data_IF_169823065374
#
_entry.id   IF_169823065374
#
_cell.length_a   1.000
_cell.length_b   1.000
_cell.length_c   1.000
_cell.angle_alpha   90.00
_cell.angle_beta   90.00
_cell.angle_gamma   90.00
#
_symmetry.space_group_name_H-M   'P 1'
#
loop_
_entity.id
_entity.type
_entity.pdbx_description
1 polymer ?
#
# COMPACT_ATOMS: atom_id res chain seq x y z
N UNK A 1 6.60 -17.56 -0.81
CA UNK A 1 5.41 -18.25 -1.13
C UNK A 1 3.98 -16.73 -1.48
N UNK A 2 3.81 -16.39 -2.59
CA UNK A 2 3.25 -15.16 -2.99
C UNK A 2 2.09 -15.05 -2.46
N UNK A 3 1.39 -13.51 -2.39
CA UNK A 3 0.46 -13.07 -1.67
C UNK A 3 -0.81 -13.54 -2.80
N UNK A 4 -2.25 -14.32 -2.37
CA UNK A 4 -3.09 -14.63 -3.23
C UNK A 4 -3.95 -13.28 -2.76
N UNK A 5 -4.08 -12.83 -4.05
CA UNK A 5 -5.04 -11.70 -4.04
C UNK A 5 -6.55 -12.26 -4.48
N UNK A 6 -7.35 -11.66 -3.92
CA UNK A 6 -8.79 -11.54 -3.41
C UNK A 6 -9.61 -10.90 -4.57
N UNK A 7 -10.62 -10.99 -5.41
CA UNK A 7 -11.05 -10.42 -5.93
C UNK A 7 -12.74 -10.19 -5.10
N UNK A 8 -12.83 -8.46 -5.25
CA UNK A 8 -13.60 -8.06 -3.81
C UNK A 8 -14.10 -7.00 -4.23
N UNK A 9 -15.64 -6.15 -4.22
CA UNK A 9 -16.02 -4.61 -4.17
C UNK A 9 -16.12 -4.02 -2.75
N UNK A 10 -15.77 -3.06 -2.49
CA UNK A 10 -15.67 -1.79 -1.52
C UNK A 10 -17.26 -0.79 -1.83
N UNK A 11 -18.06 -1.28 -2.39
CA UNK A 11 -19.03 -0.68 -3.30
C UNK A 11 -19.99 -2.08 -3.51
N UNK A 12 -21.44 -0.90 -3.65
CA UNK A 12 -22.88 -1.61 -4.28
C UNK A 12 -22.97 -2.90 -3.42
N UNK A 13 -22.42 -3.81 -3.68
CA UNK A 13 -22.38 -5.43 -3.54
C UNK A 13 -21.96 -5.74 -1.91
N UNK A 14 -20.26 -4.66 -2.13
CA UNK A 14 -19.75 -4.50 -0.79
C UNK A 14 -19.39 -6.15 -0.38
N UNK A 15 -18.45 -7.00 -1.39
CA UNK A 15 -18.06 -8.29 -1.34
C UNK A 15 -16.51 -8.53 -0.48
N UNK A 16 -15.94 -7.26 -0.36
CA UNK A 16 -15.06 -7.35 0.66
C UNK A 16 -14.85 -8.26 2.07
N UNK A 17 -14.17 -8.80 2.27
CA UNK A 17 -14.00 -9.65 3.54
C UNK A 17 -12.41 -10.06 3.68
N UNK A 18 -11.78 -9.82 4.92
CA UNK A 18 -10.99 -11.00 5.82
C UNK A 18 -10.73 -12.28 5.79
N UNK A 19 -9.60 -12.35 5.28
CA UNK A 19 -9.32 -13.85 5.42
C UNK A 19 -8.60 -13.93 7.19
N UNK A 20 -8.70 -15.42 7.39
CA UNK A 20 -7.93 -15.86 8.87
C UNK A 20 -7.06 -15.19 8.96
N UNK A 21 -5.67 -15.71 7.90
CA UNK A 21 -4.80 -14.91 8.39
C UNK A 21 -4.52 -12.83 8.17
N UNK A 22 -5.32 -12.60 7.37
CA UNK A 22 -5.67 -11.04 7.50
C UNK A 22 -6.11 -10.16 8.75
N UNK A 23 -6.76 -11.32 9.46
CA UNK A 23 -7.52 -10.81 10.58
C UNK A 23 -6.28 -10.66 11.79
N UNK A 24 -5.44 -11.83 11.85
CA UNK A 24 -4.58 -11.66 12.86
C UNK A 24 -3.63 -10.45 12.70
N UNK A 25 -3.45 -10.52 11.36
CA UNK A 25 -2.45 -9.12 11.36
C UNK A 25 -2.90 -7.34 11.14
N UNK A 26 -4.16 -7.71 11.68
CA UNK A 26 -4.96 -6.61 11.52
C UNK A 26 -4.32 -5.56 12.66
N UNK A 27 -3.81 -4.59 12.17
CA UNK A 27 -3.09 -3.35 13.13
C UNK A 27 -4.65 -2.58 13.89
N UNK A 28 -4.73 -3.23 14.75
CA UNK A 28 -5.67 -3.19 16.21
C UNK A 28 -5.06 -1.58 17.05
N UNK A 29 -5.81 -0.60 16.78
CA UNK A 29 -5.20 0.70 17.32
C UNK A 29 -5.33 0.58 18.78
N UNK A 30 -6.28 0.01 19.53
CA UNK A 30 -5.91 -0.02 20.92
C UNK A 30 -5.28 -0.08 22.01
N UNK A 31 -4.37 0.40 22.78
CA UNK A 31 -3.41 0.12 23.43
C UNK A 31 -4.21 0.26 24.79
N UNK A 32 -4.89 0.55 25.03
CA UNK A 32 -5.84 0.66 26.72
C UNK A 32 -7.49 0.59 26.31
N UNK A 33 -8.06 0.11 27.07
CA UNK A 33 -9.57 0.22 27.45
C UNK A 33 -10.52 1.51 26.58
N UNK A 34 -9.52 2.90 27.00
CA UNK A 34 -10.22 4.00 26.59
C UNK A 34 -9.43 5.15 25.47
N UNK A 35 -10.07 5.56 24.36
CA UNK A 35 -9.08 6.16 23.64
C UNK A 35 -9.16 7.86 23.84
N UNK A 36 -7.53 8.49 23.59
CA UNK A 36 -7.68 9.55 24.34
C UNK A 36 -6.29 10.32 22.99
N UNK A 37 -6.60 11.31 22.43
CA UNK A 37 -5.37 11.81 21.54
C UNK A 37 -3.93 11.72 22.31
N UNK A 38 -3.19 11.57 21.30
CA UNK A 38 -1.55 11.97 21.91
C UNK A 38 -0.47 12.09 20.66
N UNK A 39 0.45 12.15 20.74
CA UNK A 39 1.84 12.05 20.00
C UNK A 39 2.36 10.79 20.25
N UNK A 40 1.03 10.08 19.39
CA UNK A 40 1.70 8.85 19.05
C UNK A 40 2.52 8.43 17.99
N UNK A 41 3.53 9.21 17.54
CA UNK A 41 4.75 8.95 16.75
C UNK A 41 5.66 8.11 17.34
N UNK A 42 6.29 7.44 16.49
CA UNK A 42 7.20 6.22 16.51
C UNK A 42 8.39 6.20 15.11
N UNK A 43 9.21 5.97 15.35
CA UNK A 43 10.27 5.55 14.38
C UNK A 43 9.84 4.52 13.37
N UNK A 44 9.41 4.52 12.30
CA UNK A 44 9.20 3.53 11.55
C UNK A 44 10.66 2.24 11.39
N UNK A 45 10.04 1.45 12.60
CA UNK A 45 11.70 0.40 12.21
C UNK A 45 11.02 -1.17 12.22
N UNK A 46 11.57 -1.76 10.70
CA UNK A 46 10.61 -3.11 10.53
C UNK A 46 10.48 -4.11 11.42
N UNK A 47 9.01 -4.22 11.18
CA UNK A 47 8.62 -4.93 12.64
C UNK A 47 9.04 -7.00 12.26
N UNK A 48 7.93 -7.23 12.91
CA UNK A 48 7.76 -9.15 13.05
C UNK A 48 7.48 -9.59 11.36
N UNK A 49 7.95 -10.18 10.69
CA UNK A 49 7.24 -11.01 9.43
C UNK A 49 6.11 -11.64 9.69
N UNK A 50 5.37 -10.98 8.65
CA UNK A 50 4.11 -11.18 8.18
C UNK A 50 3.06 -9.91 8.76
N UNK A 51 3.67 -8.71 10.05
CA UNK A 51 2.80 -8.07 10.42
C UNK A 51 2.56 -6.76 9.37
N UNK A 52 1.85 -5.66 9.18
CA UNK A 52 1.71 -4.65 8.55
C UNK A 52 2.86 -3.75 8.97
N UNK A 53 3.71 -3.80 9.79
CA UNK A 53 5.21 -3.23 9.93
C UNK A 53 6.27 -4.01 9.41
N UNK A 54 6.21 -4.86 8.48
CA UNK A 54 7.57 -6.07 7.94
C UNK A 54 8.11 -4.74 7.05
N UNK A 55 7.22 -4.52 6.03
CA UNK A 55 8.01 -3.22 5.14
C UNK A 55 7.13 -2.10 5.27
N UNK A 56 7.88 -0.94 4.90
CA UNK A 56 7.74 0.41 4.62
C UNK A 56 6.32 0.35 4.20
N UNK A 57 6.10 -0.40 2.32
CA UNK A 57 5.03 0.00 2.02
C UNK A 57 4.31 -1.39 2.42
N UNK A 58 3.40 -1.61 3.11
CA UNK A 58 2.63 -3.10 3.21
C UNK A 58 1.74 -3.41 1.56
N UNK A 59 1.67 -4.07 1.25
CA UNK A 59 0.95 -5.14 0.30
C UNK A 59 0.42 -6.37 0.52
N UNK A 60 -1.05 -6.63 0.30
CA UNK A 60 -1.90 -7.62 1.47
C UNK A 60 -2.75 -7.93 0.36
N UNK A 61 -3.19 -9.38 0.37
CA UNK A 61 -4.23 -9.79 -0.17
C UNK A 61 -5.74 -8.84 -1.23
N UNK A 62 -5.94 -7.75 -0.43
CA UNK A 62 -6.82 -6.76 -1.01
C UNK A 62 -6.16 -5.59 -1.89
N UNK A 63 -5.09 -6.00 -2.36
CA UNK A 63 -4.43 -4.76 -3.16
C UNK A 63 -4.82 -4.97 -4.44
N UNK A 64 -4.91 -5.68 -5.20
CA UNK A 64 -5.42 -5.73 -6.40
C UNK A 64 -7.10 -5.16 -6.82
N UNK A 65 -7.92 -5.74 -5.79
CA UNK A 65 -9.38 -4.97 -5.50
C UNK A 65 -9.12 -3.30 -5.10
N UNK A 66 -8.69 -3.38 -4.36
CA UNK A 66 -7.91 -2.03 -4.02
C UNK A 66 -7.76 -0.92 -4.77
N UNK A 67 -6.89 -1.24 -5.71
CA UNK A 67 -6.29 -0.48 -7.13
C UNK A 67 -7.49 -0.97 -7.86
N UNK A 68 -8.25 -1.85 -8.57
CA UNK A 68 -9.53 -1.53 -9.35
C UNK A 68 -10.23 -0.47 -8.88
N UNK A 69 -10.78 -0.06 -7.31
CA UNK A 69 -11.59 0.56 -7.16
C UNK A 69 -10.90 2.22 -6.40
N UNK A 70 -9.98 2.07 -6.18
CA UNK A 70 -8.83 3.37 -6.59
C UNK A 70 -9.22 3.68 -8.21
N UNK A 71 -8.89 3.07 -9.27
CA UNK A 71 -9.37 3.70 -10.49
C UNK A 71 -10.65 3.93 -11.38
N UNK A 72 -12.04 3.16 -10.19
CA UNK A 72 -12.66 3.82 -10.32
C UNK A 72 -13.26 5.28 -9.87
N UNK A 73 -13.24 5.02 -8.40
CA UNK A 73 -13.15 6.48 -7.71
C UNK A 73 -12.21 7.82 -8.69
N UNK A 74 -11.31 7.37 -9.75
CA UNK A 74 -10.19 8.22 -10.46
C UNK A 74 -11.18 8.62 -11.71
N UNK A 75 -11.58 7.42 -12.25
CA UNK A 75 -12.51 7.66 -13.41
C UNK A 75 -13.63 8.46 -13.07
N UNK A 76 -14.37 8.47 -11.94
CA UNK A 76 -15.48 9.46 -11.53
C UNK A 76 -15.28 10.67 -11.15
N UNK A 77 -14.07 10.87 -10.41
CA UNK A 77 -13.41 12.40 -9.83
C UNK A 77 -11.98 12.42 -10.18
N UNK A 78 -11.31 12.54 -11.32
CA UNK A 78 -10.07 13.17 -11.53
C UNK A 78 -9.46 13.79 -10.22
N UNK A 79 -10.12 14.85 -10.11
CA UNK A 79 -9.90 15.69 -8.95
C UNK A 79 -8.94 14.74 -7.39
N UNK A 80 -9.50 13.84 -6.95
CA UNK A 80 -9.18 13.32 -6.08
C UNK A 80 -7.69 12.83 -6.20
N UNK A 81 -6.52 13.08 -6.95
CA UNK A 81 -5.04 13.79 -7.27
C UNK A 81 -4.84 15.06 -7.73
N UNK A 82 -4.01 15.33 -7.07
CA UNK A 82 -3.98 16.67 -7.12
C UNK A 82 -2.22 16.69 -7.24
N UNK A 83 -1.42 17.30 -8.20
CA UNK A 83 -0.22 17.99 -7.81
C UNK A 83 0.31 19.30 -8.12
N UNK A 84 0.47 20.15 -7.92
CA UNK A 84 0.82 21.65 -7.94
C UNK A 84 2.34 21.17 -8.78
N UNK A 85 2.24 22.32 -10.05
CA UNK A 85 3.38 22.53 -10.78
C UNK A 85 4.95 22.35 -9.46
N UNK A 86 4.79 23.08 -8.79
CA UNK A 86 6.51 23.07 -7.73
C UNK A 86 6.63 21.41 -7.35
N UNK A 87 5.64 20.62 -7.00
CA UNK A 87 5.73 19.30 -6.18
C UNK A 87 5.97 18.42 -7.25
N UNK A 88 6.51 18.79 -8.10
CA UNK A 88 7.08 18.05 -9.52
C UNK A 88 8.05 16.63 -9.02
N UNK A 89 8.78 17.59 -8.71
CA UNK A 89 10.42 16.83 -8.13
C UNK A 89 10.01 16.05 -7.14
N UNK A 90 9.14 16.51 -5.86
CA UNK A 90 8.62 15.36 -4.64
C UNK A 90 7.91 13.75 -5.19
N UNK A 91 7.18 14.54 -6.38
CA UNK A 91 6.55 13.18 -6.83
C UNK A 91 7.02 12.18 -7.90
N UNK A 92 8.27 12.61 -7.79
CA UNK A 92 9.55 11.81 -8.76
C UNK A 92 10.15 11.01 -7.48
N UNK A 93 10.41 11.99 -6.07
CA UNK A 93 10.81 10.74 -5.20
C UNK A 93 9.77 10.17 -4.68
N UNK A 94 8.33 10.34 -4.54
CA UNK A 94 7.62 9.48 -3.95
C UNK A 94 7.16 8.12 -5.01
N UNK A 95 7.20 8.12 -6.47
CA UNK A 95 7.97 7.30 -7.08
C UNK A 95 8.87 6.68 -7.00
N UNK A 96 10.19 6.99 -6.89
CA UNK A 96 10.92 6.48 -6.61
C UNK A 96 10.75 5.37 -5.36
N UNK A 97 10.50 6.21 -3.92
CA UNK A 97 10.45 5.37 -2.92
C UNK A 97 9.62 4.46 -3.11
N UNK A 98 8.51 4.27 -3.71
CA UNK A 98 7.29 3.20 -3.87
C UNK A 98 7.83 2.07 -4.71
N UNK A 99 8.37 2.45 -5.96
CA UNK A 99 9.17 1.57 -6.35
C UNK A 99 9.96 1.11 -6.11
N UNK A 100 10.94 1.41 -5.20
CA UNK A 100 12.21 0.78 -4.66
C UNK A 100 11.52 -0.23 -3.45
N UNK A 101 10.71 0.27 -2.50
CA UNK A 101 9.97 -0.33 -1.30
C UNK A 101 9.43 -1.40 -1.88
N UNK A 102 8.47 -1.28 -2.96
CA UNK A 102 7.82 -2.73 -3.20
C UNK A 102 8.15 -3.52 -4.37
N UNK A 103 9.31 -3.35 -4.50
CA UNK A 103 10.50 -4.18 -5.31
C UNK A 103 11.51 -4.93 -4.83
N UNK A 104 11.59 -4.25 -3.41
CA UNK A 104 12.46 -4.89 -2.40
C UNK A 104 11.49 -5.98 -1.44
N UNK A 105 10.10 -5.37 -0.97
CA UNK A 105 9.17 -6.22 0.08
C UNK A 105 9.14 -7.63 -0.38
N UNK A 106 8.03 -7.08 -2.17
CA UNK A 106 7.42 -8.18 -2.52
C UNK A 106 7.99 -8.49 -4.38
N UNK A 107 9.56 -8.82 -4.16
CA UNK A 107 10.24 -9.17 -5.30
C UNK A 107 9.52 -10.21 -6.15
N UNK A 108 8.07 -10.52 -5.92
CA UNK A 108 7.33 -12.21 -6.73
C UNK A 108 6.65 -11.41 -7.57
N UNK A 109 5.95 -9.97 -7.17
CA UNK A 109 4.97 -9.19 -7.70
C UNK A 109 5.74 -7.93 -8.18
N UNK A 110 6.68 -7.53 -7.88
CA UNK A 110 7.46 -6.02 -8.06
C UNK A 110 8.66 -6.27 -8.46
N UNK A 111 9.31 -5.57 -9.23
CA UNK A 111 10.42 -5.69 -10.14
C UNK A 111 10.83 -4.01 -10.62
N UNK A 112 11.97 -3.98 -10.41
CA UNK A 112 12.57 -2.25 -10.56
C UNK A 112 14.29 -2.60 -11.39
N UNK A 113 14.10 -2.83 -12.49
CA UNK A 113 15.74 -2.54 -12.54
C UNK A 113 15.88 -1.17 -13.52
N UNK A 114 16.95 0.02 -12.98
CA UNK A 114 17.28 1.07 -13.49
C UNK A 114 19.20 0.88 -13.68
N UNK A 115 19.27 1.27 -15.04
CA UNK A 115 20.45 2.37 -16.13
C UNK A 115 19.81 3.56 -15.74
N UNK A 116 20.90 4.40 -14.61
CA UNK A 116 20.59 5.91 -14.71
C UNK A 116 19.39 6.09 -14.72
N UNK A 117 18.82 7.24 -15.89
CA UNK A 117 17.44 7.39 -15.12
C UNK A 117 16.47 6.40 -16.50
N UNK A 118 17.02 5.34 -16.92
CA UNK A 118 16.08 4.41 -17.82
C UNK A 118 16.12 3.46 -16.70
N UNK A 119 14.21 3.46 -16.23
CA UNK A 119 13.52 2.46 -15.24
C UNK A 119 12.85 1.78 -16.10
N UNK A 120 12.87 0.48 -15.79
CA UNK A 120 11.93 -0.24 -16.28
C UNK A 120 11.83 -1.20 -14.67
N UNK A 121 10.48 -0.62 -14.51
CA UNK A 121 8.95 -0.96 -13.52
C UNK A 121 8.05 -2.28 -13.94
N UNK A 122 8.34 -3.30 -13.54
CA UNK A 122 7.49 -4.48 -13.21
C UNK A 122 6.38 -4.73 -12.39
N UNK A 123 4.92 -4.49 -12.53
CA UNK A 123 3.65 -4.98 -11.53
C UNK A 123 3.62 -6.44 -12.19
N UNK A 124 3.67 -7.30 -11.82
CA UNK A 124 3.17 -8.58 -12.60
C UNK A 124 1.63 -8.90 -12.35
#
# INVERSE_FOLDING_TARGET
MGITFRNETFRNDFTFSNSPEHIRRFPFPFHEDSYMYAVNIEPHVLGPKGSVLENLIDVDEHYVAEMQDRALVLAEDPLRCQSLPHMTLAGWDLLELLMEQQALGYPEHFTLTRDGDKWRWINR
#
